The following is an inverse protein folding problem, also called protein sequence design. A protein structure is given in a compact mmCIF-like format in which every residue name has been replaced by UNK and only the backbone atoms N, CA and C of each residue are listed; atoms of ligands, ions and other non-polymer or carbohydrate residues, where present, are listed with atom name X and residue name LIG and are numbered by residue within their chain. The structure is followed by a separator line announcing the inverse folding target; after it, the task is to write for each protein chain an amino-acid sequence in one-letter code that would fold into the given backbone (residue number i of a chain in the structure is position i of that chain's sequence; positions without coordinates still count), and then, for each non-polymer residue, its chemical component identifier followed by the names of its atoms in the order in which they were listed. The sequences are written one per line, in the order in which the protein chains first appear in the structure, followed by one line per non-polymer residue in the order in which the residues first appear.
data_IF_315100123289
#
_entry.id   IF_315100123289
#
_cell.length_a   1.000
_cell.length_b   1.000
_cell.length_c   1.000
_cell.angle_alpha   90.00
_cell.angle_beta   90.00
_cell.angle_gamma   90.00
#
_symmetry.space_group_name_H-M   'P 1'
#
loop_
_entity.id
_entity.type
_entity.pdbx_description
1 polymer ?
#
# COMPACT_ATOMS: atom_id res chain seq x y z
N UNK A 1 22.78 50.84 -16.23
CA UNK A 1 21.10 49.86 -15.17
C UNK A 1 21.60 48.37 -15.54
N UNK A 2 22.45 47.55 -15.04
CA UNK A 2 21.79 46.40 -13.77
C UNK A 2 20.49 45.76 -14.84
N UNK A 3 20.73 44.63 -14.78
CA UNK A 3 20.93 43.45 -13.59
C UNK A 3 21.28 42.16 -13.79
N UNK A 4 22.52 41.60 -13.69
CA UNK A 4 22.53 40.19 -13.38
C UNK A 4 21.56 39.39 -13.11
N UNK A 5 21.32 37.78 -13.67
CA UNK A 5 20.71 36.84 -12.86
C UNK A 5 21.02 35.36 -13.55
N UNK A 6 22.27 35.44 -12.63
CA UNK A 6 22.33 33.44 -12.88
C UNK A 6 21.34 32.91 -12.75
N UNK A 7 21.24 31.71 -12.77
CA UNK A 7 20.54 30.53 -12.81
C UNK A 7 21.14 28.95 -13.29
N UNK A 8 22.45 28.32 -12.98
CA UNK A 8 22.54 26.81 -13.20
C UNK A 8 21.57 26.60 -12.58
N UNK A 9 21.26 25.15 -12.39
CA UNK A 9 20.55 24.24 -11.82
C UNK A 9 20.85 22.81 -12.57
N UNK A 10 21.85 22.45 -12.19
CA UNK A 10 22.28 20.63 -12.61
C UNK A 10 20.76 19.82 -12.43
N UNK A 11 20.60 19.18 -14.08
CA UNK A 11 20.19 18.34 -13.68
C UNK A 11 21.54 16.89 -13.70
N UNK A 12 21.60 16.79 -12.38
CA UNK A 12 22.73 15.83 -12.31
C UNK A 12 22.23 14.48 -10.28
N UNK A 13 21.16 14.31 -10.58
CA UNK A 13 20.91 12.75 -9.67
C UNK A 13 21.83 11.74 -10.66
N UNK A 14 22.61 11.71 -10.57
CA UNK A 14 23.17 9.98 -10.37
C UNK A 14 22.03 8.75 -9.77
N UNK A 15 21.40 8.70 -10.94
CA UNK A 15 20.43 7.36 -10.22
C UNK A 15 21.51 6.34 -10.05
N UNK A 16 21.61 6.29 -8.86
CA UNK A 16 22.87 5.29 -8.41
C UNK A 16 22.89 3.62 -8.49
N UNK A 17 23.61 3.81 -9.77
CA UNK A 17 23.78 2.21 -10.07
C UNK A 17 23.08 1.18 -9.22
N UNK A 18 23.17 1.28 -7.90
CA UNK A 18 23.05 0.36 -7.00
C UNK A 18 21.55 0.29 -7.01
N UNK A 19 20.81 1.67 -7.14
CA UNK A 19 19.62 1.24 -7.15
C UNK A 19 18.43 0.74 -8.81
N UNK A 20 19.51 1.35 -10.16
CA UNK A 20 19.00 0.08 -10.58
C UNK A 20 19.26 -1.23 -11.04
N UNK A 21 20.83 -1.54 -9.88
CA UNK A 21 20.58 -2.93 -9.68
C UNK A 21 19.68 -3.74 -9.21
N UNK A 22 18.86 -2.96 -8.18
CA UNK A 22 18.19 -3.74 -7.37
C UNK A 22 16.77 -3.75 -7.85
N UNK A 23 16.24 -2.69 -8.82
CA UNK A 23 15.67 -3.38 -9.79
C UNK A 23 15.54 -4.05 -10.30
N UNK A 24 16.08 -4.78 -11.04
CA UNK A 24 16.63 -5.68 -11.65
C UNK A 24 16.67 -7.08 -10.60
N UNK A 25 17.31 -7.24 -9.57
CA UNK A 25 17.12 -8.16 -8.66
C UNK A 25 15.72 -8.40 -8.49
N UNK A 26 14.90 -7.31 -8.05
CA UNK A 26 12.95 -7.96 -7.58
C UNK A 26 12.61 -8.34 -8.93
N UNK A 27 12.77 -7.76 -10.34
CA UNK A 27 12.34 -8.37 -11.28
C UNK A 27 12.53 -9.90 -11.96
N UNK A 28 14.04 -10.13 -11.49
CA UNK A 28 14.38 -11.77 -11.66
C UNK A 28 14.03 -12.59 -10.41
N UNK A 29 13.98 -11.91 -9.15
CA UNK A 29 13.58 -13.17 -8.56
C UNK A 29 11.91 -12.97 -8.12
N UNK A 30 11.30 -11.93 -9.12
CA UNK A 30 9.42 -11.96 -9.25
C UNK A 30 9.36 -13.53 -10.39
N UNK A 31 10.06 -13.14 -11.37
CA UNK A 31 9.53 -13.67 -12.70
C UNK A 31 10.38 -15.31 -12.22
N UNK A 32 11.83 -15.49 -11.58
CA UNK A 32 12.20 -17.00 -11.27
C UNK A 32 10.84 -18.05 -10.01
N UNK A 33 9.98 -16.56 -9.52
CA UNK A 33 9.58 -17.52 -8.64
C UNK A 33 7.92 -17.49 -9.46
N UNK A 34 7.67 -17.62 -10.58
CA UNK A 34 6.63 -17.64 -11.71
C UNK A 34 5.73 -16.35 -11.40
N UNK A 35 5.72 -15.02 -10.68
CA UNK A 35 5.43 -14.10 -10.75
C UNK A 35 5.30 -13.26 -12.31
N UNK A 36 4.58 -12.72 -12.26
CA UNK A 36 4.51 -11.54 -13.32
C UNK A 36 4.16 -10.62 -13.71
N UNK A 37 4.35 -10.36 -12.24
CA UNK A 37 4.15 -8.23 -11.98
C UNK A 37 4.92 -7.99 -10.81
N UNK A 38 6.20 -7.71 -11.00
CA UNK A 38 7.45 -7.03 -10.01
C UNK A 38 6.75 -6.14 -9.17
N UNK A 39 7.20 -5.96 -8.40
CA UNK A 39 6.70 -4.98 -7.41
C UNK A 39 7.50 -4.27 -6.54
N UNK A 40 7.72 -2.92 -6.70
CA UNK A 40 8.94 -2.14 -6.59
C UNK A 40 8.65 -0.90 -5.30
N UNK A 41 7.34 -0.20 -5.37
CA UNK A 41 6.46 0.78 -4.48
C UNK A 41 5.42 0.17 -4.25
N UNK A 42 5.32 0.57 -2.92
CA UNK A 42 4.02 0.25 -2.09
C UNK A 42 3.69 0.96 -1.53
N UNK A 43 2.12 2.06 -1.55
CA UNK A 43 1.52 3.37 -0.77
C UNK A 43 1.19 2.31 0.86
N UNK A 44 1.41 2.58 1.82
CA UNK A 44 0.73 2.20 3.31
C UNK A 44 -0.84 3.17 3.39
N UNK A 45 -1.65 2.95 2.85
CA UNK A 45 -2.74 3.38 2.96
C UNK A 45 -3.46 2.84 4.36
N UNK A 46 -2.92 2.94 5.70
CA UNK A 46 -3.05 2.86 7.32
C UNK A 46 -1.98 3.53 8.32
N UNK A 47 -2.23 3.61 9.12
CA UNK A 47 -1.33 4.22 10.32
C UNK A 47 -1.08 3.39 11.24
N UNK A 48 -0.42 4.17 12.29
CA UNK A 48 0.15 3.51 14.15
C UNK A 48 0.38 2.20 13.65
N UNK A 49 -0.01 1.42 14.46
CA UNK A 49 1.08 -0.05 14.85
C UNK A 49 1.13 -0.62 13.23
N UNK A 50 -0.34 -0.87 12.13
CA UNK A 50 0.06 -1.67 11.19
C UNK A 50 0.54 -1.24 10.45
N UNK A 51 0.74 -0.21 9.64
CA UNK A 51 1.98 0.56 9.20
C UNK A 51 3.11 0.25 9.84
N UNK A 52 3.16 0.42 11.03
CA UNK A 52 5.08 0.37 11.58
C UNK A 52 5.20 -1.59 11.03
N UNK A 53 4.29 -2.42 11.69
CA UNK A 53 4.09 -3.64 11.50
C UNK A 53 4.81 -4.33 10.08
N UNK A 54 3.71 -3.63 8.77
CA UNK A 54 4.13 -3.79 7.59
C UNK A 54 5.30 -3.55 7.20
N UNK A 55 5.47 -2.11 7.59
CA UNK A 55 6.67 -1.63 6.84
C UNK A 55 8.22 -2.44 7.31
N UNK A 56 8.43 -2.88 9.21
CA UNK A 56 9.19 -3.88 9.42
C UNK A 56 9.38 -5.04 8.92
N UNK A 57 8.33 -5.70 8.35
CA UNK A 57 8.09 -7.25 7.49
C UNK A 57 8.36 -7.12 6.57
N UNK A 58 7.96 -6.06 5.71
CA UNK A 58 8.92 -5.87 4.30
C UNK A 58 10.06 -6.02 4.23
N UNK A 59 10.46 -4.71 5.48
CA UNK A 59 12.53 -4.48 5.12
C UNK A 59 13.03 -5.62 5.74
N UNK A 60 12.63 -6.77 6.63
CA UNK A 60 13.11 -7.83 7.22
C UNK A 60 13.24 -8.54 6.11
N UNK A 61 12.53 -9.37 5.44
CA UNK A 61 11.81 -10.05 4.08
C UNK A 61 12.97 -9.24 2.95
N UNK A 62 13.17 -8.32 2.69
CA UNK A 62 13.88 -7.32 1.66
C UNK A 62 15.09 -8.10 1.87
N UNK A 63 15.46 -7.87 3.24
CA UNK A 63 17.26 -7.42 3.64
C UNK A 63 17.54 -9.11 3.39
N UNK A 64 16.53 -9.48 4.31
CA UNK A 64 17.09 -11.66 3.79
C UNK A 64 17.00 -11.99 2.31
N UNK A 65 16.44 -10.83 1.97
CA UNK A 65 16.35 -11.74 0.36
C UNK A 65 17.31 -11.33 -0.88
N UNK A 66 17.63 -9.76 -0.25
CA UNK A 66 17.85 -9.23 -1.44
C UNK A 66 19.65 -8.74 -0.87
N UNK A 67 19.54 -8.96 0.50
CA UNK A 67 20.58 -7.81 1.32
C UNK A 67 20.44 -6.69 1.66
N UNK A 68 19.04 -6.21 1.10
CA UNK A 68 19.08 -4.99 1.50
C UNK A 68 17.10 -4.90 2.00
N UNK A 69 17.45 -3.38 3.07
CA UNK A 69 15.85 -3.20 3.61
C UNK A 69 15.50 -2.86 2.53
N UNK A 70 16.16 -1.41 1.33
CA UNK A 70 15.24 -0.94 0.77
C UNK A 70 15.10 -1.67 -0.66
N UNK A 71 15.31 -2.69 -0.68
CA UNK A 71 14.36 -3.43 -1.78
C UNK A 71 12.89 -2.62 -2.60
N UNK A 72 12.59 -2.47 -1.54
CA UNK A 72 10.82 -2.04 -1.68
C UNK A 72 10.69 -0.88 -1.17
N UNK A 73 10.35 0.13 -2.10
CA UNK A 73 9.92 1.71 -1.86
C UNK A 73 8.51 1.67 -0.89
N UNK A 74 8.90 2.39 0.30
CA UNK A 74 7.26 2.36 0.90
C UNK A 74 7.13 3.80 1.59
N UNK A 75 5.75 3.81 0.85
CA UNK A 75 5.16 5.40 0.70
C UNK A 75 3.81 5.42 2.15
N UNK A 76 4.38 6.56 2.87
CA UNK A 76 3.32 6.46 4.08
C UNK A 76 2.00 7.34 3.50
N UNK A 77 0.99 7.46 4.28
CA UNK A 77 0.21 8.74 4.32
C UNK A 77 0.28 8.89 5.75
N UNK A 78 0.04 10.26 6.34
CA UNK A 78 0.43 11.24 7.42
C UNK A 78 -0.52 11.88 7.16
N UNK A 79 -1.01 11.87 8.07
CA UNK A 79 -2.14 13.12 8.72
C UNK A 79 -1.03 14.02 9.34
N UNK A 80 -2.07 15.29 9.83
CA UNK A 80 -1.32 16.22 10.58
C UNK A 80 -1.28 15.69 11.98
N UNK A 81 -2.18 15.42 12.74
CA UNK A 81 -2.15 14.48 14.38
C UNK A 81 -1.15 13.31 14.24
N UNK A 82 -0.85 12.01 13.29
CA UNK A 82 -0.13 11.53 13.24
C UNK A 82 1.33 12.25 13.39
N UNK A 83 1.30 13.21 11.91
CA UNK A 83 2.62 14.45 12.21
C UNK A 83 3.28 14.52 13.64
N UNK A 84 2.15 15.42 14.21
CA UNK A 84 2.18 16.19 15.01
C UNK A 84 2.90 14.95 16.54
N UNK A 85 2.39 14.07 16.79
CA UNK A 85 2.96 12.66 17.28
C UNK A 85 4.21 12.20 17.42
N UNK A 86 4.92 12.60 16.30
CA UNK A 86 6.28 12.12 15.56
C UNK A 86 5.54 10.59 15.42
N UNK A 87 4.80 10.21 14.94
CA UNK A 87 3.85 8.41 14.51
C UNK A 87 5.27 7.86 13.91
N UNK A 88 5.94 7.13 14.50
CA UNK A 88 6.59 5.67 13.85
C UNK A 88 6.60 5.38 12.71
N UNK A 89 5.32 5.10 11.68
CA UNK A 89 5.61 4.80 10.76
C UNK A 89 5.80 5.59 9.52
N UNK A 90 5.60 7.10 10.31
CA UNK A 90 6.19 8.25 9.52
C UNK A 90 7.48 8.10 9.23
N UNK A 91 7.99 7.88 10.36
CA UNK A 91 9.68 7.84 10.82
C UNK A 91 10.31 6.71 9.66
N UNK A 92 9.97 5.98 10.17
CA UNK A 92 10.63 4.47 9.42
C UNK A 92 10.08 4.55 7.93
N UNK A 93 8.91 5.01 7.28
CA UNK A 93 8.93 5.12 5.81
C UNK A 93 9.61 5.51 5.27
N UNK A 94 9.90 5.48 3.53
CA UNK A 94 11.05 6.02 3.16
C UNK A 94 10.80 7.63 2.45
N UNK A 95 9.38 6.98 2.13
CA UNK A 95 8.48 8.73 2.00
C UNK A 95 7.11 8.55 2.58
N UNK A 96 6.39 9.93 3.27
CA UNK A 96 5.62 10.07 3.16
C UNK A 96 4.31 11.21 2.40
N UNK A 97 3.46 10.75 2.29
CA UNK A 97 2.51 12.17 1.75
C UNK A 97 1.35 12.87 2.97
N UNK A 98 1.14 14.33 3.17
CA UNK A 98 0.68 14.42 3.96
C UNK A 98 -0.96 14.36 3.21
N UNK A 99 -1.81 14.19 4.20
CA UNK A 99 -3.56 13.59 3.85
C UNK A 99 -4.28 14.54 5.03
N UNK A 100 -5.60 14.94 4.93
CA UNK A 100 -6.20 15.85 5.33
C UNK A 100 -6.46 14.70 6.97
N UNK A 101 -6.27 15.98 7.90
CA UNK A 101 -6.67 15.40 9.08
C UNK A 101 -8.48 15.25 9.34
N UNK A 102 -8.34 14.87 10.68
CA UNK A 102 -9.71 14.90 10.91
C UNK A 102 -10.03 13.13 11.43
N UNK A 103 -11.60 12.87 11.17
CA UNK A 103 -11.83 11.23 10.75
C UNK A 103 -11.91 10.79 9.91
N UNK A 104 -11.38 9.64 10.00
CA UNK A 104 -10.97 8.47 8.89
C UNK A 104 -11.41 8.46 7.51
N UNK A 105 -12.68 9.23 7.33
CA UNK A 105 -13.39 9.08 6.37
C UNK A 105 -12.98 9.94 5.44
N UNK A 106 -11.92 11.34 6.06
CA UNK A 106 -11.42 11.84 5.05
C UNK A 106 -9.58 11.85 4.37
N UNK A 107 -9.25 10.68 5.15
CA UNK A 107 -7.99 10.05 5.08
C UNK A 107 -7.91 8.59 4.75
N UNK A 108 -7.69 7.64 5.57
CA UNK A 108 -7.24 6.64 5.27
C UNK A 108 -8.36 5.75 5.05
N UNK A 109 -9.83 6.14 5.12
CA UNK A 109 -10.55 5.10 4.65
C UNK A 109 -11.45 6.09 3.10
N UNK A 110 -10.72 6.78 2.91
CA UNK A 110 -11.36 7.82 1.90
C UNK A 110 -10.79 7.00 0.12
N UNK A 111 -11.46 6.87 -0.48
CA UNK A 111 -10.96 6.06 -1.45
C UNK A 111 -10.74 6.65 -2.93
N UNK A 112 -10.96 7.66 -2.73
CA UNK A 112 -11.17 8.38 -3.93
C UNK A 112 -9.55 9.29 -3.29
N UNK A 113 -9.48 9.89 -2.10
CA UNK A 113 -7.99 10.05 -1.77
C UNK A 113 -6.67 9.35 -2.01
N UNK A 114 -7.12 8.23 -1.86
CA UNK A 114 -6.30 6.92 -1.96
C UNK A 114 -5.36 6.85 -3.71
N UNK A 115 -6.64 7.04 -4.03
CA UNK A 115 -6.46 6.97 -5.84
C UNK A 115 -5.77 8.39 -6.23
N UNK A 116 -5.62 9.04 -5.86
CA UNK A 116 -5.48 10.76 -5.73
C UNK A 116 -4.12 10.40 -5.48
N UNK A 117 -3.42 9.94 -4.28
CA UNK A 117 -2.28 9.66 -4.07
C UNK A 117 -1.18 8.87 -5.03
N UNK A 118 -2.16 7.61 -5.05
CA UNK A 118 -1.14 6.51 -6.13
C UNK A 118 -1.35 7.40 -7.28
N UNK A 119 -2.10 8.29 -8.39
CA UNK A 119 -1.51 9.35 -9.24
C UNK A 119 0.04 9.54 -8.89
N UNK A 120 0.27 10.14 -7.87
CA UNK A 120 0.85 11.75 -7.45
C UNK A 120 2.27 10.53 -7.16
N UNK A 121 2.04 9.45 -6.64
CA UNK A 121 3.21 8.89 -6.00
C UNK A 121 3.83 7.46 -7.19
N UNK A 122 2.97 7.52 -8.05
CA UNK A 122 3.18 6.54 -8.89
C UNK A 122 3.72 4.94 -8.39
N UNK A 123 2.71 4.58 -7.47
CA UNK A 123 3.53 3.68 -6.42
C UNK A 123 3.11 2.59 -7.34
N UNK A 124 2.95 1.01 -7.54
CA UNK A 124 2.98 -0.12 -7.86
C UNK A 124 1.22 -0.77 -7.09
N UNK A 125 1.45 -0.81 -5.85
CA UNK A 125 0.82 -1.44 -4.91
C UNK A 125 0.38 -0.58 -3.87
N UNK A 126 -0.78 -0.77 -3.40
CA UNK A 126 -1.64 -0.03 -2.73
C UNK A 126 -1.91 -1.57 -1.17
N UNK A 127 -1.36 -1.27 0.07
CA UNK A 127 -1.54 -1.93 1.20
C UNK A 127 -2.58 -0.89 2.17
N UNK A 128 -3.43 -2.06 2.40
CA UNK A 128 -4.60 -0.98 3.13
C UNK A 128 -4.52 -1.15 4.68
N UNK A 129 -3.88 -2.46 5.13
CA UNK A 129 -3.72 -3.26 6.31
C UNK A 129 -5.00 -3.50 6.42
N UNK A 130 -5.79 -3.20 7.85
CA UNK A 130 -6.68 -3.91 8.46
C UNK A 130 -7.62 -2.30 8.70
N UNK A 131 -8.67 -2.45 9.30
CA UNK A 131 -9.80 -1.38 9.57
C UNK A 131 -9.62 -0.36 8.30
N UNK A 132 -10.72 0.50 8.00
CA UNK A 132 -10.17 1.62 7.24
C UNK A 132 -11.19 1.49 6.23
N UNK A 133 -10.63 1.62 4.65
CA UNK A 133 -10.76 1.02 3.50
C UNK A 133 -10.83 -0.29 3.33
N UNK A 134 -9.94 -1.11 4.37
CA UNK A 134 -10.10 -2.63 4.07
C UNK A 134 -11.06 -3.16 3.32
N UNK A 135 -12.29 -2.69 4.54
CA UNK A 135 -14.11 -3.46 3.54
C UNK A 135 -14.30 -2.54 3.06
N UNK A 136 -13.91 -1.66 1.87
CA UNK A 136 -14.63 -1.10 0.86
C UNK A 136 -14.01 -1.54 -0.43
N UNK A 137 -15.57 -2.27 -0.88
CA UNK A 137 -14.75 -3.39 -1.69
C UNK A 137 -14.54 -2.68 -3.06
N UNK A 138 -15.19 -1.38 -2.90
CA UNK A 138 -14.98 -0.57 -4.19
C UNK A 138 -13.23 -0.40 -4.35
N UNK A 139 -12.54 0.02 -3.61
CA UNK A 139 -10.73 0.07 -3.49
C UNK A 139 -10.29 -0.61 -4.41
N UNK A 140 -10.25 -1.95 -4.42
CA UNK A 140 -9.88 -3.52 -5.14
C UNK A 140 -9.96 -2.88 -6.67
N UNK A 141 -11.08 -2.36 -7.20
CA UNK A 141 -11.71 -2.62 -8.27
C UNK A 141 -11.11 -1.16 -8.78
N UNK A 142 -11.19 -0.17 -8.33
CA UNK A 142 -11.07 1.23 -8.66
C UNK A 142 -9.30 1.36 -8.83
N UNK A 143 -8.72 0.60 -7.66
CA UNK A 143 -7.06 0.51 -7.95
C UNK A 143 -6.96 -0.42 -9.17
N UNK A 144 -7.42 -1.33 -9.49
CA UNK A 144 -7.06 -2.56 -10.64
C UNK A 144 -7.33 -1.58 -11.73
N UNK A 145 -8.69 -1.16 -11.52
CA UNK A 145 -8.58 0.39 -13.25
C UNK A 145 -7.81 1.37 -13.53
N UNK A 146 -6.97 1.53 -12.44
CA UNK A 146 -5.85 2.60 -13.09
C UNK A 146 -4.01 1.75 -13.23
N UNK A 147 -4.91 0.05 -12.78
CA UNK A 147 -3.91 -0.63 -13.05
C UNK A 147 -2.51 -0.90 -11.70
N UNK A 148 -2.78 -0.35 -10.58
CA UNK A 148 -2.09 -0.43 -9.60
C UNK A 148 -2.71 -2.00 -8.97
N UNK A 149 -1.44 -2.63 -7.89
CA UNK A 149 -2.13 -3.90 -7.30
C UNK A 149 -2.61 -3.42 -6.09
N UNK A 150 -3.67 -4.19 -5.26
CA UNK A 150 -4.22 -4.14 -4.73
C UNK A 150 -3.36 -5.16 -3.55
N UNK A 151 -2.96 -5.45 -2.48
CA UNK A 151 -2.37 -5.91 -1.19
C UNK A 151 -3.26 -6.78 -0.36
N UNK A 152 -4.55 -7.16 -1.13
CA UNK A 152 -5.53 -8.10 -0.01
C UNK A 152 -6.44 -8.89 -1.25
N UNK A 153 -7.78 -9.22 -1.01
CA UNK A 153 -8.60 -10.10 -1.38
C UNK A 153 -8.90 -9.26 -2.53
N UNK A 154 -9.77 -10.11 -3.91
CA UNK A 154 -10.37 -9.14 -5.07
C UNK A 154 -11.66 -8.69 -4.23
N UNK A 155 -12.53 -7.30 -4.90
CA UNK A 155 -13.69 -6.94 -4.37
C UNK A 155 -14.93 -8.38 -4.55
N UNK A 156 -14.72 -8.88 -5.22
CA UNK A 156 -15.85 -10.14 -5.66
C UNK A 156 -15.68 -10.98 -4.48
N UNK A 157 -14.65 -11.30 -3.61
CA UNK A 157 -14.00 -11.91 -2.36
C UNK A 157 -14.70 -11.38 -1.12
N UNK A 158 -14.05 -10.00 -1.11
CA UNK A 158 -14.54 -9.05 0.08
C UNK A 158 -16.30 -8.87 0.29
N UNK A 159 -16.87 -8.91 -1.27
CA UNK A 159 -18.46 -8.84 -1.10
C UNK A 159 -19.03 -9.83 -0.97
N UNK A 160 -18.26 -11.06 -1.36
CA UNK A 160 -19.21 -12.69 -1.08
C UNK A 160 -18.62 -13.05 0.25
N UNK A 161 -17.43 -12.56 1.47
CA UNK A 161 -17.33 -13.07 2.54
C UNK A 161 -17.62 -12.27 3.63
N UNK A 162 -17.50 -10.88 3.19
CA UNK A 162 -18.01 -9.58 3.88
C UNK A 162 -19.31 -9.48 4.80
N UNK A 163 -19.71 -10.19 4.45
CA UNK A 163 -21.50 -10.41 4.82
C UNK A 163 -21.82 -11.90 5.73
N UNK A 164 -22.27 -11.72 7.22
CA UNK A 164 -22.21 -13.38 8.24
C UNK A 164 -23.26 -14.27 7.01
N UNK A 165 -23.80 -13.71 6.58
CA UNK A 165 -25.62 -14.31 6.04
C UNK A 165 -24.43 -15.43 4.60
N UNK A 166 -24.15 -14.10 3.39
CA UNK A 166 -23.67 -14.97 2.24
C UNK A 166 -22.18 -15.74 2.66
N UNK A 167 -21.51 -15.38 3.73
CA UNK A 167 -20.13 -16.32 3.74
C UNK A 167 -20.33 -17.60 4.46
N UNK A 168 -21.91 -17.72 5.71
CA UNK A 168 -22.08 -18.87 5.74
C UNK A 168 -22.70 -19.90 4.76
N UNK A 169 -23.10 -19.46 3.91
CA UNK A 169 -23.71 -20.09 2.78
C UNK A 169 -22.71 -20.70 2.13
N UNK A 170 -21.62 -19.63 1.26
CA UNK A 170 -20.82 -20.42 0.78
C UNK A 170 -19.52 -21.16 1.69
N UNK A 171 -19.32 -21.16 3.16
CA UNK A 171 -19.07 -22.05 3.69
C UNK A 171 -19.42 -23.52 3.96
N UNK A 172 -21.03 -23.90 3.78
CA UNK A 172 -21.81 -24.63 3.69
C UNK A 172 -21.74 -25.75 2.37
N UNK A 173 -21.55 -24.26 1.40
CA UNK A 173 -21.36 -25.28 -0.03
C UNK A 173 -20.02 -25.38 -0.10
N UNK A 174 -19.43 -25.19 1.02
CA UNK A 174 -18.32 -25.87 0.44
C UNK A 174 -17.43 -26.60 1.50
N UNK A 175 -18.68 -27.19 2.32
CA UNK A 175 -18.89 -28.43 3.23
C UNK A 175 -18.23 -28.28 4.78
N UNK A 176 -18.05 -27.15 4.51
CA UNK A 176 -17.62 -26.35 6.13
C UNK A 176 -19.08 -25.72 6.98
N UNK A 177 -18.99 -26.57 8.26
CA UNK A 177 -19.88 -26.30 8.86
C UNK A 177 -20.31 -24.80 9.66
N UNK A 178 -21.34 -23.82 9.80
CA UNK A 178 -20.87 -22.52 10.20
C UNK A 178 -21.75 -23.29 11.70
N UNK A 179 -21.85 -21.98 12.05
CA UNK A 179 -22.14 -21.50 13.90
C UNK A 179 -23.92 -21.68 13.67
N UNK A 180 -24.13 -22.73 14.69
CA UNK A 180 -25.51 -22.76 14.62
C UNK A 180 -26.65 -21.45 15.05
N UNK A 181 -27.06 -20.46 13.94
CA UNK A 181 -28.05 -19.50 14.04
C UNK A 181 -27.66 -18.92 12.98
N UNK A 182 -26.84 -18.44 11.95
CA UNK A 182 -26.62 -17.69 11.54
C UNK A 182 -27.36 -17.88 9.96
N UNK A 183 -27.85 -19.06 9.93
CA UNK A 183 -28.95 -19.49 8.06
C UNK A 183 -30.24 -19.48 8.55
N UNK A 184 -30.95 -18.95 9.69
CA UNK A 184 -32.34 -19.30 10.02
C UNK A 184 -32.85 -17.93 10.76
N UNK A 185 -32.25 -16.64 9.93
CA UNK A 185 -33.17 -15.32 10.22
C UNK A 185 -34.55 -15.19 9.11
#
# INVERSE_FOLDING_TARGET
MASAGHGNGLINGVVSNKHTATISEVDEFCNALGGNRPIHSILIANNGMAAVKFIRSVRSWAYETFGTEKAILLVAMATPEDMRINAEHIRIADQFVEVPGGTNNNNYANVQLILEITEITHVDAVWPGWGHALENPELPDALKAKGIVFLGPPAVSMGALGDKIGSSLIAQAANVQPFHGVVHM
#
